data_IF_210624680243
#
_entry.id   IF_210624680243
#
_cell.length_a   1.000
_cell.length_b   1.000
_cell.length_c   1.000
_cell.angle_alpha   90.00
_cell.angle_beta   90.00
_cell.angle_gamma   90.00
#
_symmetry.space_group_name_H-M   'P 1'
#
loop_
_entity.id
_entity.type
_entity.pdbx_description
1 polymer ?
#
# COMPACT_ATOMS: atom_id res chain seq x y z
N UNK A 1 20.76 11.36 -5.95
CA UNK A 1 19.45 11.13 -4.86
C UNK A 1 20.07 10.39 -3.97
N UNK A 2 18.48 10.40 -2.43
CA UNK A 2 19.73 9.42 -2.02
C UNK A 2 19.02 8.37 -1.80
N UNK A 3 19.46 7.32 -0.87
CA UNK A 3 18.59 5.78 -0.88
C UNK A 3 16.83 5.92 -0.59
N UNK A 4 16.73 6.60 0.42
CA UNK A 4 15.39 6.97 0.77
C UNK A 4 14.38 7.26 0.13
N UNK A 5 14.85 8.21 -0.99
CA UNK A 5 14.50 8.93 -1.93
C UNK A 5 13.78 7.81 -2.79
N UNK A 6 14.52 7.29 -3.50
CA UNK A 6 14.80 6.08 -4.54
C UNK A 6 13.88 5.05 -3.32
N UNK A 7 13.70 4.83 -2.77
CA UNK A 7 12.84 3.82 -2.31
C UNK A 7 11.71 4.73 -2.08
N UNK A 8 11.31 5.65 -1.80
CA UNK A 8 10.25 6.05 -1.19
C UNK A 8 9.31 6.72 -2.86
N UNK A 9 9.89 6.84 -3.89
CA UNK A 9 9.75 6.80 -5.19
C UNK A 9 9.38 5.52 -5.52
N UNK A 10 10.04 4.19 -5.57
CA UNK A 10 9.20 3.26 -5.87
C UNK A 10 7.97 2.40 -5.20
N UNK A 11 8.00 3.02 -3.76
CA UNK A 11 7.24 2.93 -3.38
C UNK A 11 5.71 3.27 -3.28
N UNK A 12 6.15 4.68 -4.14
CA UNK A 12 5.40 5.69 -4.69
C UNK A 12 4.26 5.04 -5.79
N UNK A 13 5.32 4.34 -6.99
CA UNK A 13 5.11 3.42 -8.16
C UNK A 13 3.98 2.43 -7.93
N UNK A 14 4.86 1.80 -6.74
CA UNK A 14 3.82 0.27 -6.63
C UNK A 14 2.46 0.88 -6.43
N UNK A 15 2.14 1.65 -5.08
CA UNK A 15 0.98 2.37 -4.81
C UNK A 15 0.06 2.70 -5.97
N UNK A 16 1.22 3.89 -6.83
CA UNK A 16 -0.36 4.12 -7.70
C UNK A 16 -0.33 2.97 -8.78
N UNK A 17 0.73 1.76 -9.32
CA UNK A 17 0.02 0.69 -10.04
C UNK A 17 -1.29 0.27 -9.32
N UNK A 18 -1.09 -0.56 -8.25
CA UNK A 18 -1.70 -1.17 -7.81
C UNK A 18 -3.05 -0.68 -6.96
N UNK A 19 -2.67 0.74 -6.69
CA UNK A 19 -4.28 1.59 -6.27
C UNK A 19 -5.03 2.23 -7.68
N UNK A 20 -4.16 2.48 -8.64
CA UNK A 20 -4.67 2.93 -10.03
C UNK A 20 -5.22 1.72 -10.79
N UNK A 21 -4.86 0.68 -10.56
CA UNK A 21 -5.42 -0.41 -10.92
C UNK A 21 -7.08 -0.70 -10.54
N UNK A 22 -7.29 -0.84 -9.17
CA UNK A 22 -8.34 -0.80 -8.31
C UNK A 22 -9.24 0.44 -8.61
N UNK A 23 -8.66 1.45 -8.91
CA UNK A 23 -9.72 3.02 -9.16
C UNK A 23 -10.48 2.79 -10.53
N UNK A 24 -9.13 2.47 -11.80
CA UNK A 24 -9.92 3.06 -13.17
C UNK A 24 -9.94 1.28 -13.69
N UNK A 25 -9.57 -0.02 -13.34
CA UNK A 25 -9.81 -1.20 -13.63
C UNK A 25 -10.30 -2.63 -12.29
N UNK A 26 -11.92 -2.52 -11.88
CA UNK A 26 -11.93 -2.65 -10.71
C UNK A 26 -12.20 -4.28 -11.18
N UNK A 27 -12.92 -4.53 -12.20
CA UNK A 27 -12.94 -6.02 -12.35
C UNK A 27 -12.01 -7.11 -12.93
N UNK A 28 -10.57 -6.53 -13.31
CA UNK A 28 -9.49 -6.79 -13.48
C UNK A 28 -8.59 -6.83 -11.95
N UNK A 29 -9.05 -6.38 -11.21
CA UNK A 29 -8.39 -6.49 -9.71
C UNK A 29 -9.00 -7.40 -8.83
N UNK A 30 -10.52 -7.66 -9.20
CA UNK A 30 -11.16 -8.46 -8.21
C UNK A 30 -10.98 -9.84 -9.09
N UNK A 31 -10.56 -9.99 -10.26
CA UNK A 31 -10.16 -11.30 -10.82
C UNK A 31 -9.04 -11.62 -10.20
N UNK A 32 -8.18 -10.62 -10.10
CA UNK A 32 -6.57 -11.13 -9.58
C UNK A 32 -6.91 -11.63 -8.30
N UNK A 33 -7.20 -10.76 -7.87
CA UNK A 33 -7.41 -10.90 -6.34
C UNK A 33 -8.24 -12.05 -5.04
N UNK A 34 -9.85 -12.40 -5.74
CA UNK A 34 -10.35 -13.32 -5.33
C UNK A 34 -10.84 -14.19 -5.87
N UNK A 35 -11.06 -15.25 -5.44
CA UNK A 35 -11.50 -16.54 -6.46
C UNK A 35 -12.69 -16.63 -6.55
N UNK A 36 -13.76 -15.92 -6.17
CA UNK A 36 -15.03 -15.37 -5.94
C UNK A 36 -15.51 -14.26 -6.30
N UNK A 37 -16.35 -13.74 -7.12
CA UNK A 37 -17.13 -12.24 -7.21
C UNK A 37 -17.36 -11.23 -5.90
N UNK A 38 -16.99 -10.82 -4.96
CA UNK A 38 -17.88 -9.80 -3.79
C UNK A 38 -18.93 -9.14 -4.02
N UNK A 39 -19.68 -9.51 -3.02
CA UNK A 39 -20.64 -8.67 -2.32
C UNK A 39 -20.94 -7.26 -3.05
N UNK A 40 -21.67 -6.52 -3.86
CA UNK A 40 -21.88 -4.86 -4.30
C UNK A 40 -21.07 -4.07 -2.71
N UNK A 41 -21.37 -4.64 -1.32
CA UNK A 41 -20.71 -4.12 -0.42
C UNK A 41 -19.30 -3.96 -0.15
N UNK A 42 -18.89 -5.49 -0.39
CA UNK A 42 -17.35 -5.19 -0.67
C UNK A 42 -16.90 -5.24 -1.89
N UNK A 43 -17.14 -4.63 -2.87
CA UNK A 43 -17.04 -4.06 -4.11
C UNK A 43 -16.68 -2.59 -4.10
N UNK A 44 -17.73 -2.13 -3.33
CA UNK A 44 -17.58 -0.30 -2.59
C UNK A 44 -16.76 -0.31 -1.52
N UNK A 45 -16.48 -0.97 -0.85
CA UNK A 45 -15.65 -0.78 0.49
C UNK A 45 -13.71 -1.32 -0.37
N UNK A 46 -14.13 -2.10 -1.01
CA UNK A 46 -12.52 -2.27 -2.27
C UNK A 46 -12.40 -1.19 -2.96
N UNK A 47 -13.29 -0.67 -3.60
CA UNK A 47 -12.74 0.80 -4.41
C UNK A 47 -12.74 1.70 -3.68
N UNK A 48 -12.73 1.96 -2.50
CA UNK A 48 -12.75 2.75 -0.88
C UNK A 48 -10.83 3.02 -0.81
N UNK A 49 -10.87 1.83 -0.55
CA UNK A 49 -9.69 0.86 0.00
C UNK A 49 -8.38 1.56 -1.19
N UNK A 50 -8.79 1.06 -2.66
CA UNK A 50 -7.96 1.24 -3.55
C UNK A 50 -7.37 2.53 -3.71
N UNK A 51 -8.70 3.20 -3.73
CA UNK A 51 -8.61 4.80 -3.87
C UNK A 51 -7.21 5.51 -2.70
N UNK A 52 -7.49 5.24 -1.13
CA UNK A 52 -6.48 4.99 -0.16
C UNK A 52 -5.35 4.84 -0.78
N UNK A 53 -5.38 3.30 -1.03
CA UNK A 53 -3.69 2.95 -1.86
C UNK A 53 -3.26 4.04 -2.52
N UNK A 54 -3.94 4.70 -4.02
CA UNK A 54 -3.26 5.45 -4.63
C UNK A 54 -2.66 7.02 -4.22
N UNK A 55 -3.54 7.42 -3.15
CA UNK A 55 -3.57 8.58 -2.46
C UNK A 55 -2.06 8.54 -1.64
N UNK A 56 -1.79 7.63 -1.01
CA UNK A 56 -0.67 7.02 -0.18
C UNK A 56 0.61 7.01 -1.08
N UNK A 57 0.04 6.42 -2.31
CA UNK A 57 1.01 6.43 -3.28
C UNK A 57 1.42 7.80 -3.90
N UNK A 58 0.88 8.80 -3.78
CA UNK A 58 0.95 10.43 -4.02
C UNK A 58 2.00 10.60 -3.00
N UNK A 59 1.32 10.58 -1.90
CA UNK A 59 1.71 10.93 -0.34
C UNK A 59 3.27 10.55 -0.43
N UNK A 60 3.89 9.09 -0.59
CA UNK A 60 4.82 8.74 -0.68
C UNK A 60 5.80 9.72 -1.33
N UNK A 61 5.00 9.31 -2.85
CA UNK A 61 6.01 10.65 -4.03
C UNK A 61 6.47 11.81 -3.68
N UNK A 62 5.49 12.59 -3.08
CA UNK A 62 5.64 14.12 -2.46
C UNK A 62 6.86 13.70 -1.07
N UNK A 63 6.82 13.06 -0.24
CA UNK A 63 7.64 12.19 0.43
C UNK A 63 9.33 12.76 -0.18
N UNK A 64 9.28 11.46 -0.56
CA UNK A 64 10.67 11.17 -1.71
C UNK A 64 11.36 12.74 -2.16
N UNK A 65 10.81 13.22 -2.91
CA UNK A 65 10.59 14.24 -3.63
C UNK A 65 10.94 15.53 -2.78
N UNK A 66 10.07 16.47 -2.17
CA UNK A 66 10.74 16.88 -1.22
C UNK A 66 11.45 17.34 0.00
N UNK A 67 12.23 15.63 0.44
CA UNK A 67 12.99 15.30 1.72
C UNK A 67 12.17 16.10 2.67
N UNK A 68 10.60 16.29 2.92
CA UNK A 68 10.08 16.80 3.99
C UNK A 68 10.21 15.81 5.03
N UNK A 69 9.60 16.82 6.24
CA UNK A 69 9.61 16.10 7.63
C UNK A 69 8.69 15.33 7.72
N UNK A 70 7.50 15.28 6.20
CA UNK A 70 6.56 14.60 6.32
C UNK A 70 6.70 13.23 7.05
N UNK A 71 6.53 12.90 7.83
CA UNK A 71 6.83 11.34 8.47
C UNK A 71 5.66 11.05 8.77
N UNK A 72 4.64 11.84 9.09
CA UNK A 72 2.76 11.28 9.21
C UNK A 72 2.86 10.50 7.77
N UNK A 73 2.82 10.36 6.78
CA UNK A 73 2.16 10.59 5.52
C UNK A 73 2.86 8.68 5.53
N UNK A 74 4.21 8.65 5.73
CA UNK A 74 5.11 7.02 5.80
C UNK A 74 4.65 6.35 6.98
N UNK A 75 4.45 6.74 8.30
CA UNK A 75 4.26 6.01 9.06
C UNK A 75 2.40 5.81 9.00
N UNK A 76 1.42 6.48 8.68
CA UNK A 76 0.38 6.12 8.14
C UNK A 76 0.13 4.99 7.40
N UNK A 77 1.16 5.46 6.27
CA UNK A 77 1.63 3.97 5.37
C UNK A 77 1.91 2.77 5.82
N UNK A 78 2.94 2.76 6.77
CA UNK A 78 3.12 2.17 7.40
C UNK A 78 2.14 0.58 7.86
N UNK A 79 1.55 1.49 8.92
CA UNK A 79 -0.01 0.96 9.57
C UNK A 79 -1.05 0.51 8.23
N UNK A 80 -0.88 0.60 7.38
CA UNK A 80 -2.05 0.29 6.11
C UNK A 80 -1.45 -0.42 5.58
N UNK A 81 -0.21 -0.81 5.49
CA UNK A 81 0.73 -2.11 5.18
C UNK A 81 0.98 -3.17 5.90
N UNK A 82 1.03 -2.69 7.27
CA UNK A 82 0.70 -4.03 8.04
C UNK A 82 -0.99 -4.79 8.09
N UNK A 83 -1.93 -3.56 8.25
CA UNK A 83 -3.54 -4.07 8.43
C UNK A 83 -4.07 -5.04 7.35
N UNK A 84 -3.14 -4.04 5.80
CA UNK A 84 -3.32 -5.05 4.45
C UNK A 84 -3.25 -6.70 4.63
N UNK A 85 -1.75 -5.97 4.73
CA UNK A 85 -1.21 -7.51 4.68
C UNK A 85 -2.03 -8.52 5.98
N UNK A 86 -2.63 -8.28 6.96
CA UNK A 86 -3.08 -9.10 7.84
C UNK A 86 -4.39 -9.14 7.24
N UNK A 87 -5.27 -8.44 6.46
CA UNK A 87 -6.30 -9.34 5.74
C UNK A 87 -6.39 -9.86 4.89
N UNK A 88 -5.52 -9.44 4.12
CA UNK A 88 -5.10 -10.47 2.72
C UNK A 88 -4.27 -12.05 2.96
N UNK A 89 -3.76 -11.91 4.40
CA UNK A 89 -3.13 -12.98 4.68
C UNK A 89 -4.42 -13.98 5.46
N UNK A 90 -5.22 -13.37 5.88
CA UNK A 90 -6.78 -13.55 6.68
C UNK A 90 -7.43 -13.98 5.17
N UNK A 91 -7.69 -13.73 4.64
CA UNK A 91 -7.96 -14.45 3.41
C UNK A 91 -7.89 -15.15 2.73
N UNK A 92 -6.71 -15.13 2.28
CA UNK A 92 -5.57 -16.12 1.75
C UNK A 92 -5.93 -17.47 2.58
N UNK A 93 -6.00 -17.58 3.71
CA UNK A 93 -5.99 -18.70 4.72
C UNK A 93 -7.05 -19.20 4.85
N UNK A 94 -8.28 -18.63 4.67
CA UNK A 94 -9.45 -18.97 4.03
C UNK A 94 -10.37 -18.99 2.59
N UNK A 95 -9.70 -19.36 1.77
CA UNK A 95 -9.60 -19.90 0.65
C UNK A 95 -10.32 -19.03 -0.47
N UNK A 96 -10.71 -17.50 0.44
CA UNK A 96 -11.07 -16.60 -0.20
C UNK A 96 -10.24 -15.75 -1.39
N UNK A 97 -8.73 -15.19 -0.82
CA UNK A 97 -8.08 -14.08 -1.99
C UNK A 97 -6.64 -15.45 -3.00
N UNK A 98 -6.47 -14.93 -3.56
CA UNK A 98 -5.39 -15.64 -4.78
C UNK A 98 -4.47 -15.90 -4.40
N UNK A 99 -3.01 -16.69 -4.17
CA UNK A 99 -2.10 -16.59 -4.50
C UNK A 99 -1.14 -15.51 -4.86
N UNK A 100 -2.14 -14.72 -5.83
CA UNK A 100 -1.41 -13.18 -6.41
C UNK A 100 -1.62 -12.58 -5.27
N UNK A 101 -3.28 -12.50 -4.76
CA UNK A 101 -3.34 -11.51 -3.43
C UNK A 101 -2.57 -11.61 -2.26
N UNK A 102 -1.60 -12.74 -2.16
CA UNK A 102 -0.60 -13.14 -0.97
C UNK A 102 0.75 -12.96 -1.57
N UNK A 103 0.92 -12.85 -2.80
CA UNK A 103 2.32 -12.39 -3.27
C UNK A 103 2.52 -10.85 -3.25
N UNK A 104 1.49 -9.79 -3.54
CA UNK A 104 1.13 -8.57 -3.58
C UNK A 104 0.89 -8.40 -2.13
N UNK A 105 0.56 -8.93 -1.32
CA UNK A 105 0.56 -8.56 0.52
C UNK A 105 2.05 -8.67 1.11
N UNK A 106 2.85 -9.66 0.80
CA UNK A 106 3.99 -9.90 1.05
C UNK A 106 4.84 -8.56 0.69
N UNK A 107 4.33 -8.65 -1.00
CA UNK A 107 5.38 -6.88 -1.15
C UNK A 107 4.77 -5.68 -0.71
N UNK A 108 3.87 -6.01 -0.14
CA UNK A 108 3.16 -4.60 0.76
C UNK A 108 3.54 -4.81 2.46
N UNK A 109 3.91 -5.64 2.72
CA UNK A 109 4.53 -6.17 4.07
C UNK A 109 6.34 -5.76 4.00
N UNK A 110 7.18 -5.94 3.23
CA UNK A 110 8.06 -5.78 2.69
C UNK A 110 8.43 -4.08 2.75
N UNK A 111 7.14 -3.23 2.16
CA UNK A 111 7.44 -1.91 2.41
C UNK A 111 6.93 -1.14 3.64
N UNK A 112 6.15 -1.85 4.55
CA UNK A 112 5.48 -1.72 5.81
C UNK A 112 6.88 -1.32 6.59
N UNK A 113 8.08 -3.05 6.43
CA UNK A 113 8.80 -3.13 7.61
C UNK A 113 10.13 -1.71 6.47
N UNK A 114 10.29 -1.73 5.49
CA UNK A 114 10.97 -0.64 4.98
C UNK A 114 10.79 0.81 5.88
N UNK A 115 9.23 1.41 5.84
CA UNK A 115 8.74 2.92 6.23
C UNK A 115 9.07 2.82 7.70
N UNK A 116 9.13 1.40 8.66
CA UNK A 116 9.52 1.26 10.44
C UNK A 116 10.74 2.19 10.17
N UNK A 117 11.86 0.89 9.35
CA UNK A 117 13.37 1.45 9.20
C UNK A 117 13.84 2.97 8.84
N UNK A 118 12.55 3.49 8.16
CA UNK A 118 12.78 4.71 7.34
C UNK A 118 12.44 5.44 8.32
N UNK A 119 11.06 5.85 9.39
CA UNK A 119 10.64 6.28 10.51
C UNK A 119 12.19 6.34 11.79
N UNK A 120 12.23 5.27 11.92
CA UNK A 120 13.37 5.10 12.95
C UNK A 120 14.48 5.99 12.68
N UNK A 121 15.33 5.84 11.34
CA UNK A 121 16.49 6.52 11.00
C UNK A 121 16.04 7.88 10.74
N UNK A 122 15.04 8.26 10.60
CA UNK A 122 14.93 9.28 10.39
C UNK A 122 14.22 10.56 11.61
N UNK A 123 14.32 9.68 12.79
CA UNK A 123 13.39 10.39 14.24
C UNK A 123 14.15 11.67 14.54
N UNK A 124 15.20 12.03 13.98
CA UNK A 124 15.97 13.07 14.62
C UNK A 124 15.51 14.05 13.82
N UNK A 125 14.47 14.71 12.27
CA UNK A 125 13.85 15.48 11.93
C UNK A 125 12.64 15.69 11.93
N UNK A 126 11.84 15.36 13.65
CA UNK A 126 10.60 15.74 13.66
C UNK A 126 9.35 15.02 12.95
N UNK A 127 8.24 15.35 13.43
CA UNK A 127 7.22 14.41 12.63
C UNK A 127 6.10 15.39 11.50
N UNK A 128 6.72 17.15 11.61
CA UNK A 128 6.39 18.13 11.02
C UNK A 128 7.35 18.39 10.11
#
# INVERSE_FOLDING_TARGET
MSRHTTALIAGSLWNLVFGGLGVLNLPLLIELFYHSVPSQAQITANQGFWMAVAIFGIGYGVVGLTISKLRFFVSLGAIGKFVFFLFMAHLWLVDVATNFAAVIAVGDLLWGLYFLVFIFRTREYGYL
#
